data_IF_064446239065
#
_entry.id   IF_064446239065
#
_cell.length_a   1.000
_cell.length_b   1.000
_cell.length_c   1.000
_cell.angle_alpha   90.00
_cell.angle_beta   90.00
_cell.angle_gamma   90.00
#
_symmetry.space_group_name_H-M   'P 1'
#
loop_
_entity.id
_entity.type
_entity.pdbx_description
1 polymer ?
#
# COMPACT_ATOMS: atom_id res chain seq x y z
N UNK A 1 -0.81 77.34 -6.34
CA UNK A 1 -0.10 76.79 -5.23
C UNK A 1 0.25 75.86 -4.78
N UNK A 2 0.51 74.49 -5.05
CA UNK A 2 0.25 73.54 -4.54
C UNK A 2 1.10 72.17 -5.68
N UNK A 3 2.52 72.47 -5.86
CA UNK A 3 2.67 71.02 -6.69
C UNK A 3 3.96 71.08 -5.51
N UNK A 4 4.54 69.48 -5.71
CA UNK A 4 5.32 68.96 -4.40
C UNK A 4 5.58 68.17 -3.87
N UNK A 5 4.29 67.17 -3.77
CA UNK A 5 4.10 65.81 -3.25
C UNK A 5 4.47 64.70 -4.00
N UNK A 6 4.80 64.71 -5.20
CA UNK A 6 4.14 63.51 -5.89
C UNK A 6 5.54 62.95 -6.51
N UNK A 7 6.57 63.42 -6.36
CA UNK A 7 7.70 62.85 -7.18
C UNK A 7 8.74 62.28 -5.89
N UNK A 8 8.60 62.00 -4.93
CA UNK A 8 9.48 61.68 -3.99
C UNK A 8 9.23 60.25 -3.19
N UNK A 9 8.26 59.07 -3.80
CA UNK A 9 7.95 58.07 -3.90
C UNK A 9 7.86 57.12 -4.60
N UNK A 10 9.13 57.37 -5.64
CA UNK A 10 9.37 56.45 -6.85
C UNK A 10 10.50 55.15 -6.74
N UNK A 11 11.64 55.44 -5.55
CA UNK A 11 12.23 54.15 -5.67
C UNK A 11 12.75 53.34 -4.17
N UNK A 12 11.66 52.96 -4.03
CA UNK A 12 11.78 51.95 -3.03
C UNK A 12 10.66 50.37 -3.07
N UNK A 13 11.59 49.56 -3.40
CA UNK A 13 11.16 48.51 -3.19
C UNK A 13 9.76 47.78 -3.64
N UNK A 14 9.68 47.28 -5.02
CA UNK A 14 8.70 45.94 -5.24
C UNK A 14 9.77 45.04 -5.83
N UNK A 15 10.72 45.13 -5.77
CA UNK A 15 11.31 43.49 -6.57
C UNK A 15 10.68 42.28 -5.55
N UNK A 16 9.17 42.01 -6.06
CA UNK A 16 8.83 40.82 -5.31
C UNK A 16 9.36 39.75 -6.56
N UNK A 17 10.24 39.14 -6.40
CA UNK A 17 10.71 38.00 -6.99
C UNK A 17 10.08 37.58 -6.67
N UNK A 18 8.78 36.82 -8.07
CA UNK A 18 8.22 35.57 -7.73
C UNK A 18 8.86 33.91 -7.65
N UNK A 19 9.77 33.69 -5.71
CA UNK A 19 9.80 32.79 -5.86
C UNK A 19 8.69 31.68 -5.63
N UNK A 20 8.84 30.89 -7.18
CA UNK A 20 7.50 29.37 -7.38
C UNK A 20 8.17 28.45 -6.30
N UNK A 21 7.36 28.45 -5.05
CA UNK A 21 7.42 27.36 -4.59
C UNK A 21 7.03 25.73 -5.27
N UNK A 22 8.49 25.39 -6.20
CA UNK A 22 7.73 24.02 -6.28
C UNK A 22 7.28 23.36 -5.07
N UNK A 23 6.50 22.77 -5.33
CA UNK A 23 5.62 21.80 -4.12
C UNK A 23 6.31 20.76 -4.84
N UNK A 24 7.56 20.30 -4.84
CA UNK A 24 7.73 18.56 -4.81
C UNK A 24 6.97 17.20 -4.02
N UNK A 25 5.88 16.78 -5.14
CA UNK A 25 4.70 15.99 -4.64
C UNK A 25 5.33 14.59 -4.70
N UNK A 26 6.16 14.49 -3.46
CA UNK A 26 6.43 13.29 -3.05
C UNK A 26 5.21 12.45 -2.65
N UNK A 27 4.86 10.90 -3.90
CA UNK A 27 4.01 10.06 -3.58
C UNK A 27 4.13 9.38 -2.88
N UNK A 28 3.34 9.27 -1.47
CA UNK A 28 3.63 8.41 -0.59
C UNK A 28 2.55 7.14 -1.29
N UNK A 29 3.42 6.26 -1.69
CA UNK A 29 2.86 5.21 -2.12
C UNK A 29 2.77 4.50 -0.10
N UNK A 30 1.25 4.06 0.01
CA UNK A 30 0.99 3.43 1.10
C UNK A 30 0.73 2.02 0.68
N UNK A 31 1.50 1.01 0.72
CA UNK A 31 0.98 -0.17 0.33
C UNK A 31 0.44 -0.85 1.32
N UNK A 32 -1.38 -0.81 1.64
CA UNK A 32 -2.30 -1.20 1.96
C UNK A 32 -1.91 -3.03 1.62
N UNK A 33 -1.92 -3.32 3.08
CA UNK A 33 -1.58 -5.07 2.67
C UNK A 33 -3.36 -5.25 3.19
N UNK A 34 -4.46 -5.09 2.23
CA UNK A 34 -5.78 -5.48 2.41
C UNK A 34 -6.12 -6.66 3.67
N UNK A 35 -7.15 -6.11 4.27
CA UNK A 35 -7.65 -6.51 5.57
C UNK A 35 -7.33 -8.69 5.67
N UNK A 36 -6.24 -8.75 6.03
CA UNK A 36 -5.66 -10.20 6.97
C UNK A 36 -4.85 -11.11 5.60
N UNK A 37 -3.57 -10.15 5.57
CA UNK A 37 -2.82 -11.67 4.86
C UNK A 37 -2.17 -12.98 5.64
N UNK A 38 -2.91 -14.38 5.47
CA UNK A 38 -2.50 -15.46 6.19
C UNK A 38 -0.44 -15.74 5.06
N UNK A 39 0.15 -16.32 5.29
CA UNK A 39 1.29 -16.62 5.18
C UNK A 39 1.24 -18.37 5.47
N UNK A 40 1.11 -19.12 5.01
CA UNK A 40 1.32 -20.72 4.75
C UNK A 40 2.23 -21.24 4.39
N UNK A 41 3.25 -21.47 4.97
CA UNK A 41 5.25 -22.12 4.67
C UNK A 41 4.60 -23.57 5.08
N UNK A 42 5.25 -24.62 3.97
CA UNK A 42 5.70 -26.13 4.11
C UNK A 42 7.18 -26.36 3.48
N UNK A 43 8.05 -26.50 3.86
CA UNK A 43 9.62 -26.82 3.62
C UNK A 43 9.79 -25.40 3.23
N UNK A 44 10.34 -25.52 1.66
CA UNK A 44 10.61 -24.33 1.14
C UNK A 44 9.88 -23.85 0.08
N UNK A 45 8.59 -24.30 0.30
CA UNK A 45 7.12 -23.61 -0.38
C UNK A 45 6.07 -22.70 0.39
N UNK A 46 5.57 -21.69 0.07
CA UNK A 46 4.69 -20.47 0.03
C UNK A 46 4.25 -20.31 -0.36
N UNK A 47 2.61 -20.12 0.40
CA UNK A 47 1.40 -19.85 -0.26
C UNK A 47 0.86 -19.35 0.80
N UNK A 48 0.17 -18.27 0.27
CA UNK A 48 -0.69 -16.96 0.59
C UNK A 48 -2.30 -17.15 0.63
N UNK A 49 -3.04 -16.94 1.61
CA UNK A 49 -4.16 -16.48 1.31
C UNK A 49 -4.75 -15.56 2.28
N UNK A 50 -5.63 -15.05 1.05
CA UNK A 50 -5.89 -13.29 1.47
C UNK A 50 -7.54 -13.17 1.15
N UNK A 51 -8.01 -12.05 2.14
CA UNK A 51 -9.35 -11.27 1.63
C UNK A 51 -9.45 -9.95 0.91
N UNK A 52 -9.38 -9.56 -0.28
CA UNK A 52 -9.38 -8.13 -1.18
C UNK A 52 -11.21 -8.18 -1.45
N UNK A 53 -11.23 -6.33 -1.04
CA UNK A 53 -12.45 -6.12 -1.54
C UNK A 53 -12.06 -5.46 -2.89
N UNK A 54 -12.90 -5.83 -3.59
CA UNK A 54 -13.08 -5.63 -5.58
C UNK A 54 -13.85 -4.64 -5.52
N UNK A 55 -13.58 -3.53 -6.46
CA UNK A 55 -14.35 -2.14 -7.00
C UNK A 55 -15.78 -2.81 -7.09
N UNK A 56 -16.05 -3.80 -7.21
CA UNK A 56 -17.79 -4.32 -7.58
C UNK A 56 -18.11 -4.23 -6.18
N UNK A 57 -17.55 -3.83 -5.23
CA UNK A 57 -18.03 -3.93 -3.54
C UNK A 57 -18.72 -5.46 -3.49
N UNK A 58 -17.85 -6.40 -3.97
CA UNK A 58 -17.86 -8.25 -3.20
C UNK A 58 -16.19 -8.25 -2.87
N UNK A 59 -16.30 -9.10 -2.04
CA UNK A 59 -14.76 -9.65 -1.47
C UNK A 59 -14.91 -10.66 -2.51
N UNK A 60 -13.61 -11.12 -2.39
CA UNK A 60 -12.72 -12.52 -2.90
C UNK A 60 -11.88 -13.04 -2.20
N UNK A 61 -11.92 -14.13 -1.46
CA UNK A 61 -11.23 -14.90 -0.78
C UNK A 61 -10.20 -15.48 -2.07
N UNK A 62 -9.00 -14.80 -1.98
CA UNK A 62 -7.59 -15.56 -2.63
C UNK A 62 -6.60 -16.68 -2.37
N UNK A 63 -6.09 -17.26 -3.12
CA UNK A 63 -5.07 -18.17 -2.88
C UNK A 63 -4.23 -18.27 -3.58
N UNK A 64 -3.08 -18.00 -3.13
CA UNK A 64 -1.82 -18.25 -3.91
C UNK A 64 -0.82 -19.49 -4.06
N UNK A 65 -0.75 -20.13 -4.97
CA UNK A 65 -0.07 -21.24 -5.70
C UNK A 65 0.47 -21.21 -6.45
N UNK A 66 2.30 -21.23 -6.15
CA UNK A 66 3.22 -21.14 -6.91
C UNK A 66 3.62 -20.17 -7.86
N UNK A 67 2.99 -18.82 -7.10
CA UNK A 67 3.16 -17.21 -7.98
C UNK A 67 1.54 -16.96 -8.35
N UNK A 68 0.44 -18.01 -8.65
CA UNK A 68 -0.46 -17.66 -9.45
C UNK A 68 -1.49 -17.57 -8.22
N UNK A 69 -2.68 -16.57 -8.28
CA UNK A 69 -3.18 -16.25 -7.68
C UNK A 69 -4.55 -16.74 -7.91
N UNK A 70 -5.51 -17.58 -7.16
CA UNK A 70 -6.56 -18.42 -7.74
C UNK A 70 -8.18 -17.63 -6.48
N UNK A 71 -9.36 -16.90 -7.23
CA UNK A 71 -10.13 -16.70 -6.53
C UNK A 71 -10.55 -18.02 -6.02
N UNK A 72 -10.78 -18.25 -4.78
CA UNK A 72 -11.11 -19.19 -4.55
C UNK A 72 -12.65 -19.49 -3.74
N UNK A 73 -13.09 -17.95 -3.75
CA UNK A 73 -14.67 -17.57 -3.09
C UNK A 73 -14.71 -16.06 -3.54
N UNK A 74 -16.03 -15.59 -3.31
CA UNK A 74 -16.36 -14.87 -3.79
C UNK A 74 -17.98 -14.42 -3.10
N UNK A 75 -18.31 -12.77 -2.74
CA UNK A 75 -19.43 -12.77 -1.92
C UNK A 75 -19.47 -11.59 -1.38
N UNK A 76 -20.77 -10.99 -1.56
CA UNK A 76 -21.19 -9.69 -1.04
C UNK A 76 -21.29 -9.77 0.40
N UNK A 77 -21.23 -10.15 1.69
CA UNK A 77 -19.93 -10.52 2.84
C UNK A 77 -19.24 -10.48 2.63
N UNK A 78 -18.72 -9.90 3.33
CA UNK A 78 -16.91 -9.64 3.59
C UNK A 78 -16.88 -10.84 4.42
N UNK A 79 -17.46 -11.64 5.47
CA UNK A 79 -17.85 -12.87 6.51
C UNK A 79 -17.19 -14.00 6.09
N UNK A 80 -18.22 -14.01 4.41
CA UNK A 80 -18.38 -15.27 4.06
C UNK A 80 -16.61 -15.48 3.09
N UNK A 81 -16.05 -14.41 2.39
CA UNK A 81 -14.84 -14.36 2.56
C UNK A 81 -13.58 -15.02 3.57
N UNK A 82 -13.81 -14.40 4.26
CA UNK A 82 -13.08 -14.63 5.45
C UNK A 82 -13.09 -16.43 6.27
N UNK A 83 -14.77 -16.76 5.95
CA UNK A 83 -14.73 -18.27 5.63
C UNK A 83 -14.51 -19.25 5.11
N UNK A 84 -14.04 -18.24 3.54
CA UNK A 84 -12.91 -19.44 2.72
C UNK A 84 -11.51 -19.72 2.94
N UNK A 85 -11.29 -18.40 3.55
CA UNK A 85 -9.85 -18.43 4.10
C UNK A 85 -9.64 -19.85 5.28
N UNK A 86 -10.47 -19.15 6.63
CA UNK A 86 -10.14 -19.97 7.48
C UNK A 86 -10.28 -21.69 7.24
N UNK A 87 -11.28 -22.44 6.15
CA UNK A 87 -11.47 -23.51 5.49
C UNK A 87 -10.12 -23.41 5.18
N UNK A 88 -9.79 -23.34 4.18
CA UNK A 88 -8.20 -23.28 3.08
C UNK A 88 -7.38 -23.33 4.45
N UNK A 89 -7.04 -22.57 5.22
CA UNK A 89 -6.06 -22.49 6.03
C UNK A 89 -6.24 -23.39 7.03
N UNK A 90 -7.22 -24.38 7.61
CA UNK A 90 -7.07 -25.12 8.43
C UNK A 90 -6.81 -26.48 7.84
N UNK A 91 -7.72 -26.49 6.42
CA UNK A 91 -6.99 -27.88 5.23
C UNK A 91 -5.46 -27.91 4.98
N UNK A 92 -4.51 -26.52 5.05
CA UNK A 92 -3.36 -26.50 4.46
C UNK A 92 -2.83 -26.90 6.13
N UNK A 93 -2.94 -26.51 7.34
CA UNK A 93 -2.63 -26.80 8.48
C UNK A 93 -2.57 -28.78 9.45
N UNK A 94 -3.47 -28.70 8.61
CA UNK A 94 -3.60 -30.66 8.93
C UNK A 94 -3.02 -31.27 8.09
N UNK A 95 -2.66 -30.65 6.69
CA UNK A 95 -1.72 -30.95 6.00
C UNK A 95 -0.50 -30.63 6.19
N UNK A 96 -0.08 -30.52 7.49
CA UNK A 96 1.01 -30.10 8.42
C UNK A 96 1.63 -28.58 7.98
N UNK A 97 1.20 -28.04 6.76
CA UNK A 97 1.70 -26.32 6.64
C UNK A 97 1.86 -25.68 8.07
N UNK A 98 2.89 -24.76 8.19
CA UNK A 98 2.74 -23.46 9.17
C UNK A 98 2.49 -22.27 8.67
N UNK A 99 1.32 -22.06 9.35
CA UNK A 99 -0.09 -20.69 8.62
C UNK A 99 -0.04 -19.61 9.73
N UNK A 100 0.56 -18.28 9.39
CA UNK A 100 0.80 -17.39 10.35
C UNK A 100 0.07 -15.94 9.98
N UNK A 101 -0.89 -15.26 10.59
CA UNK A 101 -1.31 -13.86 9.78
C UNK A 101 -0.62 -12.90 9.95
N UNK A 102 -0.35 -12.06 9.18
CA UNK A 102 0.78 -11.50 8.63
C UNK A 102 0.41 -9.67 8.93
N UNK A 103 0.73 -9.32 10.31
CA UNK A 103 -0.37 -7.94 10.50
C UNK A 103 0.32 -6.49 9.86
N UNK A 104 1.65 -6.82 9.85
CA UNK A 104 3.03 -5.72 9.41
C UNK A 104 4.03 -6.99 8.15
N UNK A 105 4.05 -6.24 7.14
CA UNK A 105 4.98 -6.72 6.24
C UNK A 105 6.06 -5.48 6.44
N UNK A 106 7.16 -5.79 6.75
CA UNK A 106 8.45 -4.69 6.62
C UNK A 106 9.21 -4.95 5.46
N UNK A 107 9.30 -4.34 4.87
CA UNK A 107 10.43 -4.28 3.68
C UNK A 107 11.91 -3.96 3.96
N UNK A 108 12.95 -4.52 4.41
CA UNK A 108 14.26 -4.34 4.78
C UNK A 108 15.14 -4.43 3.30
N UNK A 109 15.63 -2.94 3.60
CA UNK A 109 16.35 -2.33 2.17
C UNK A 109 17.68 -2.98 2.03
N UNK A 110 18.37 -3.32 1.46
CA UNK A 110 19.66 -4.39 1.21
C UNK A 110 20.27 -2.97 0.60
N UNK A 111 21.23 -2.34 1.34
CA UNK A 111 21.88 -1.34 0.31
C UNK A 111 23.19 -1.86 -0.49
N UNK A 112 22.93 -2.24 -1.63
CA UNK A 112 24.25 -2.71 -2.14
C UNK A 112 25.15 -2.15 -2.03
N UNK A 113 26.49 -1.72 -1.14
CA UNK A 113 27.29 -0.96 -1.17
C UNK A 113 28.34 -1.77 -2.46
N UNK A 114 28.28 -0.56 -3.63
CA UNK A 114 29.20 -0.73 -4.73
C UNK A 114 30.20 -0.02 -4.29
N UNK A 115 31.15 -1.01 -3.54
CA UNK A 115 32.56 -0.72 -3.80
C UNK A 115 33.69 -1.33 -4.81
N UNK A 116 33.59 -0.57 -6.04
CA UNK A 116 35.03 -0.65 -6.84
C UNK A 116 35.70 -0.09 -5.95
#
# INVERSE_FOLDING_TARGET
MKRDQISALRSKLALFSATTIVLFFTSLAIADLGDSLVLCKHNKTVRTLRVEMGDDSKCRAIYTKQGVDETIGSGLNPNSCVEFVSNVRKNLEEAKWNCREVKEARTSNVLIDSAE
#
